data_IF_233918291854
#
_entry.id   IF_233918291854
#
_cell.length_a   1.000
_cell.length_b   1.000
_cell.length_c   1.000
_cell.angle_alpha   90.00
_cell.angle_beta   90.00
_cell.angle_gamma   90.00
#
_symmetry.space_group_name_H-M   'P 1'
#
loop_
_entity.id
_entity.type
_entity.pdbx_description
1 polymer ?
#
# COMPACT_ATOMS: atom_id res chain seq x y z
N UNK A 1 17.66 11.49 -2.49
CA UNK A 1 17.38 12.25 -4.05
C UNK A 1 16.20 12.55 -4.01
N UNK A 2 16.03 13.86 -3.15
CA UNK A 2 14.48 14.45 -3.36
C UNK A 2 14.81 15.23 -4.26
N UNK A 3 13.93 15.72 -5.07
CA UNK A 3 13.99 16.89 -6.19
C UNK A 3 14.32 16.55 -7.42
N UNK A 4 13.62 16.02 -7.99
CA UNK A 4 13.57 16.11 -9.56
C UNK A 4 12.57 15.27 -10.46
N UNK A 5 11.40 16.54 -10.97
CA UNK A 5 10.15 16.31 -11.26
C UNK A 5 9.31 17.57 -11.40
N UNK A 6 9.41 18.32 -10.63
CA UNK A 6 9.28 20.06 -11.13
C UNK A 6 10.20 20.09 -12.75
N UNK A 7 10.33 19.54 -13.66
CA UNK A 7 10.89 20.52 -15.25
C UNK A 7 9.74 19.17 -15.84
N UNK A 8 8.62 19.94 -16.69
CA UNK A 8 8.74 19.95 -17.84
C UNK A 8 7.77 21.02 -18.38
N UNK A 9 7.79 22.34 -18.10
CA UNK A 9 6.87 23.50 -19.45
C UNK A 9 8.00 23.02 -20.72
N UNK A 10 6.60 22.04 -21.42
CA UNK A 10 7.01 22.57 -22.93
C UNK A 10 5.98 23.64 -22.99
N UNK A 11 6.25 24.80 -23.67
CA UNK A 11 5.43 25.81 -24.47
C UNK A 11 4.88 25.50 -25.32
N UNK A 12 3.76 24.84 -25.71
CA UNK A 12 2.73 24.43 -26.82
C UNK A 12 1.76 25.12 -26.98
N UNK A 13 1.45 25.99 -28.70
CA UNK A 13 0.25 26.43 -28.68
C UNK A 13 -1.42 25.41 -28.37
N UNK A 14 -2.27 26.56 -27.76
CA UNK A 14 -3.32 26.17 -27.39
C UNK A 14 -4.07 25.11 -27.66
N UNK A 15 -3.97 24.19 -26.94
CA UNK A 15 -4.58 23.03 -27.07
C UNK A 15 -4.84 22.27 -25.37
N UNK A 16 -5.14 23.07 -24.68
CA UNK A 16 -5.45 23.20 -23.42
C UNK A 16 -6.51 21.74 -22.98
N UNK A 17 -7.42 21.41 -23.84
CA UNK A 17 -8.29 19.99 -24.13
C UNK A 17 -7.70 18.98 -23.96
N UNK A 18 -5.85 18.95 -24.78
CA UNK A 18 -5.74 17.82 -24.98
C UNK A 18 -4.79 17.29 -23.95
N UNK A 19 -4.13 18.97 -23.40
CA UNK A 19 -3.20 18.52 -22.04
C UNK A 19 -4.00 18.10 -20.62
N UNK A 20 -5.01 18.78 -20.36
CA UNK A 20 -5.98 18.40 -19.82
C UNK A 20 -6.45 16.83 -19.38
N UNK A 21 -6.98 16.37 -20.78
CA UNK A 21 -7.06 15.19 -21.38
C UNK A 21 -5.93 14.05 -20.59
N UNK A 22 -5.00 14.33 -21.43
CA UNK A 22 -3.36 13.69 -20.78
C UNK A 22 -3.19 13.81 -19.28
N UNK A 23 -3.14 14.42 -18.80
CA UNK A 23 -3.06 14.77 -17.07
C UNK A 23 -4.12 13.78 -16.54
N UNK A 24 -5.51 13.73 -16.85
CA UNK A 24 -6.42 12.86 -16.26
C UNK A 24 -6.38 11.29 -16.47
N UNK A 25 -6.06 11.55 -17.79
CA UNK A 25 -5.78 10.44 -17.76
C UNK A 25 -4.43 9.20 -17.25
N UNK A 26 -3.22 10.13 -17.23
CA UNK A 26 -2.04 10.14 -16.22
C UNK A 26 -2.24 9.91 -14.67
N UNK A 27 -3.54 10.47 -14.13
CA UNK A 27 -3.73 10.57 -12.81
C UNK A 27 -4.60 9.09 -12.73
N UNK A 28 -5.26 8.88 -13.08
CA UNK A 28 -6.38 7.62 -13.66
C UNK A 28 -5.94 6.45 -13.75
N UNK A 29 -4.18 6.32 -14.39
CA UNK A 29 -3.43 5.29 -14.71
C UNK A 29 -2.69 5.20 -12.95
N UNK A 30 -1.93 6.07 -12.75
CA UNK A 30 -1.47 5.93 -11.50
C UNK A 30 -2.39 5.89 -10.27
N UNK A 31 -3.47 5.83 -10.09
CA UNK A 31 -4.31 5.72 -8.89
C UNK A 31 -4.85 4.40 -9.10
N UNK A 32 -5.09 3.54 -10.63
CA UNK A 32 -5.18 2.50 -10.81
C UNK A 32 -4.60 1.31 -10.52
N UNK A 33 -2.89 1.90 -10.74
CA UNK A 33 -1.91 1.56 -10.35
C UNK A 33 -1.95 0.76 -9.13
N UNK A 34 -1.92 2.05 -8.16
CA UNK A 34 -1.90 2.16 -6.50
C UNK A 34 -2.55 1.49 -6.08
N UNK A 35 -4.14 1.29 -6.50
CA UNK A 35 -5.41 0.78 -6.11
C UNK A 35 -4.87 -1.14 -6.60
N UNK A 36 -4.36 -1.21 -7.79
CA UNK A 36 -4.05 -2.74 -7.67
C UNK A 36 -3.22 -3.52 -7.36
N UNK A 37 -1.78 -2.63 -6.90
CA UNK A 37 -0.97 -2.93 -6.12
C UNK A 37 -1.34 -3.37 -4.48
N UNK A 38 -2.07 -2.31 -4.10
CA UNK A 38 -1.95 -2.12 -2.64
C UNK A 38 -3.64 -3.38 -2.42
N UNK A 39 -4.31 -3.94 -3.42
CA UNK A 39 -5.25 -4.62 -3.16
C UNK A 39 -4.42 -6.65 -3.63
N UNK A 40 -3.16 -6.70 -4.26
CA UNK A 40 -1.98 -7.24 -4.41
C UNK A 40 -1.51 -7.43 -2.88
N UNK A 41 -0.77 -6.67 -2.82
CA UNK A 41 -0.35 -6.49 -1.64
C UNK A 41 -1.45 -6.91 0.02
N UNK A 42 -2.23 -6.82 -0.28
CA UNK A 42 -2.95 -7.49 1.17
C UNK A 42 -3.49 -8.55 1.25
N UNK A 43 -4.00 -9.23 -0.30
CA UNK A 43 -4.00 -10.74 -0.48
C UNK A 43 -2.79 -11.29 -0.09
N UNK A 44 -1.71 -11.21 -0.52
CA UNK A 44 -0.04 -11.53 -0.71
C UNK A 44 0.08 -11.38 1.08
N UNK A 45 -0.24 -10.74 1.49
CA UNK A 45 0.21 -10.19 3.42
C UNK A 45 -0.47 -10.98 4.22
N UNK A 46 -1.54 -11.31 3.61
CA UNK A 46 -3.24 -11.89 4.17
C UNK A 46 -2.59 -13.44 4.43
N UNK A 47 -1.80 -14.05 3.23
CA UNK A 47 -1.75 -15.42 2.81
C UNK A 47 -0.42 -15.74 3.46
N UNK A 48 0.40 -14.95 3.56
CA UNK A 48 1.87 -15.24 4.68
C UNK A 48 1.11 -15.45 6.16
N UNK A 49 0.25 -14.30 6.22
CA UNK A 49 -0.17 -14.56 7.78
C UNK A 49 -1.00 -15.64 8.18
N UNK A 50 -1.47 -16.49 7.52
CA UNK A 50 -2.66 -17.25 7.19
C UNK A 50 -2.18 -18.81 7.15
N UNK A 51 -0.83 -18.52 6.10
CA UNK A 51 -0.23 -20.14 5.98
C UNK A 51 1.23 -19.93 6.77
N UNK A 52 1.76 -21.12 7.37
CA UNK A 52 2.81 -21.05 8.42
C UNK A 52 4.04 -21.54 6.88
N UNK A 53 3.91 -21.86 6.02
CA UNK A 53 4.72 -22.23 4.76
C UNK A 53 5.22 -20.79 4.57
N UNK A 54 4.22 -20.24 4.17
CA UNK A 54 4.33 -18.51 3.38
C UNK A 54 5.20 -17.54 4.59
N UNK A 55 4.49 -17.55 5.81
CA UNK A 55 5.10 -16.75 7.12
C UNK A 55 6.50 -16.88 7.08
N UNK A 56 7.19 -17.94 6.87
CA UNK A 56 8.46 -17.88 6.91
C UNK A 56 9.24 -16.60 6.23
N UNK A 57 8.61 -16.21 5.32
CA UNK A 57 9.44 -15.35 4.53
C UNK A 57 9.04 -14.11 5.02
N UNK A 58 7.92 -13.53 5.57
CA UNK A 58 7.35 -12.16 6.26
C UNK A 58 7.92 -12.77 7.60
N UNK A 59 8.34 -13.59 8.56
CA UNK A 59 8.87 -13.32 9.68
C UNK A 59 10.51 -12.65 10.05
N UNK A 60 10.86 -12.18 9.24
CA UNK A 60 12.31 -11.35 9.36
C UNK A 60 11.69 -9.53 9.68
N UNK A 61 10.64 -9.37 8.56
CA UNK A 61 10.02 -8.00 8.75
C UNK A 61 9.30 -8.28 10.19
N UNK A 62 8.91 -8.57 10.92
CA UNK A 62 8.07 -9.20 11.90
C UNK A 62 9.11 -9.38 13.00
N UNK A 63 10.51 -9.30 12.61
CA UNK A 63 11.59 -8.77 13.83
C UNK A 63 11.57 -7.78 14.42
N UNK A 64 10.32 -6.95 14.25
CA UNK A 64 10.86 -5.28 14.66
C UNK A 64 10.31 -5.09 15.55
N UNK A 65 8.13 -5.87 15.27
CA UNK A 65 7.48 -5.52 15.94
C UNK A 65 7.08 -4.72 16.90
N UNK A 66 8.32 -5.01 17.92
CA UNK A 66 8.25 -4.26 19.71
C UNK A 66 8.85 -2.83 19.24
N UNK A 67 9.61 -2.88 18.34
CA UNK A 67 9.54 -1.37 17.82
C UNK A 67 9.84 -1.10 15.98
N UNK A 68 9.14 -0.75 15.50
CA UNK A 68 8.77 -0.67 14.26
C UNK A 68 8.79 1.11 13.56
N UNK A 69 10.60 1.24 13.69
CA UNK A 69 11.26 2.34 12.83
C UNK A 69 10.60 2.37 11.53
N UNK A 70 10.73 3.53 10.84
CA UNK A 70 10.12 3.96 9.61
C UNK A 70 11.70 2.68 8.30
N UNK A 71 12.75 2.43 8.69
CA UNK A 71 13.76 1.97 8.13
C UNK A 71 13.02 0.28 8.18
N UNK A 72 12.42 -0.08 8.89
CA UNK A 72 11.78 -1.54 8.99
C UNK A 72 10.80 -1.96 8.13
N UNK A 73 10.07 -0.71 7.80
CA UNK A 73 9.28 -1.00 6.29
C UNK A 73 10.12 -1.55 5.25
N UNK A 74 11.42 -1.21 5.06
CA UNK A 74 12.38 -2.03 3.96
C UNK A 74 12.74 -3.07 4.41
N UNK A 75 12.90 -3.37 5.78
CA UNK A 75 13.56 -4.20 6.21
C UNK A 75 12.66 -6.06 5.51
N UNK A 76 12.63 -6.35 4.76
CA UNK A 76 11.92 -7.21 4.45
C UNK A 76 12.76 -8.77 4.17
N UNK A 77 12.07 -9.49 3.50
CA UNK A 77 12.94 -11.32 2.94
C UNK A 77 13.39 -10.82 1.61
N UNK A 78 14.25 -11.19 0.69
CA UNK A 78 13.73 -11.19 -0.67
C UNK A 78 12.71 -11.83 -1.08
N UNK A 79 11.86 -12.78 -0.82
CA UNK A 79 11.14 -13.33 -1.04
C UNK A 79 9.69 -12.41 -1.16
N UNK A 80 9.84 -12.09 -0.19
CA UNK A 80 8.49 -11.35 0.44
C UNK A 80 8.73 -9.48 -0.57
N UNK A 81 9.67 -9.16 -0.34
CA UNK A 81 10.27 -8.12 -1.39
C UNK A 81 9.46 -8.79 -2.76
N UNK A 82 9.65 -9.75 -3.30
CA UNK A 82 9.68 -10.08 -5.08
C UNK A 82 7.70 -10.10 -5.34
N UNK A 83 7.39 -11.06 -3.80
CA UNK A 83 6.09 -11.22 -3.81
C UNK A 83 4.99 -10.32 -3.59
N UNK A 84 5.55 -9.63 -2.86
CA UNK A 84 4.48 -8.74 -2.01
C UNK A 84 5.10 -7.19 -3.03
N UNK A 85 6.03 -6.90 -3.24
CA UNK A 85 6.19 -5.48 -3.56
C UNK A 85 6.52 -5.72 -5.41
N UNK A 86 7.22 -6.26 -5.96
CA UNK A 86 7.70 -5.91 -7.02
C UNK A 86 6.41 -6.59 -8.08
N UNK A 87 6.24 -7.80 -7.84
CA UNK A 87 5.00 -8.75 -8.44
C UNK A 87 3.72 -7.74 -8.73
N UNK A 88 3.12 -7.06 -7.47
CA UNK A 88 2.10 -6.27 -7.54
C UNK A 88 2.44 -5.36 -8.99
N UNK A 89 3.44 -4.54 -8.98
CA UNK A 89 3.81 -3.52 -10.00
C UNK A 89 3.61 -3.77 -11.13
N UNK A 90 4.77 -5.07 -11.26
CA UNK A 90 4.51 -5.76 -12.48
C UNK A 90 3.29 -5.89 -13.08
N UNK A 91 2.41 -6.62 -12.14
CA UNK A 91 0.86 -7.10 -12.53
C UNK A 91 -0.06 -5.65 -12.72
N UNK A 92 -0.01 -4.52 -12.03
CA UNK A 92 -0.86 -3.33 -12.57
C UNK A 92 -0.19 -2.61 -13.47
N UNK A 93 1.57 -2.89 -14.00
CA UNK A 93 1.72 -2.06 -15.05
C UNK A 93 1.37 -2.78 -16.73
N UNK A 94 1.33 -4.41 -16.19
CA UNK A 94 0.93 -5.26 -17.54
C UNK A 94 -0.87 -4.58 -17.71
N UNK A 95 -1.36 -4.22 -16.48
CA UNK A 95 -2.81 -3.97 -16.96
C UNK A 95 -3.15 -2.78 -17.61
N UNK A 96 -2.50 -1.43 -16.57
CA UNK A 96 -2.75 -0.06 -17.37
C UNK A 96 -2.07 0.46 -17.44
N UNK A 97 -0.91 -0.34 -18.67
CA UNK A 97 0.48 -0.03 -19.52
C UNK A 97 0.39 1.39 -19.13
N UNK A 98 1.54 1.86 -18.26
CA UNK A 98 1.51 3.06 -17.61
C UNK A 98 2.94 3.61 -18.97
N UNK A 99 3.07 4.82 -18.85
CA UNK A 99 4.69 5.63 -18.92
C UNK A 99 5.41 4.90 -17.83
N UNK A 100 7.02 5.46 -18.23
CA UNK A 100 7.31 4.83 -17.02
C UNK A 100 7.52 6.11 -15.83
N UNK A 101 7.42 7.47 -16.09
CA UNK A 101 6.96 8.42 -15.22
C UNK A 101 5.78 8.11 -14.46
N UNK A 102 4.40 7.30 -14.77
CA UNK A 102 3.32 7.05 -14.10
C UNK A 102 3.67 5.81 -13.53
N UNK A 103 4.46 4.93 -13.69
CA UNK A 103 4.46 4.23 -12.93
C UNK A 103 6.17 4.37 -11.83
N UNK A 104 6.78 5.24 -11.64
CA UNK A 104 7.70 5.88 -10.96
C UNK A 104 6.80 6.53 -9.88
N UNK A 105 6.15 7.21 -10.59
CA UNK A 105 4.95 8.20 -9.38
C UNK A 105 4.10 7.19 -8.18
N UNK A 106 3.62 6.12 -9.32
CA UNK A 106 3.02 5.20 -8.50
C UNK A 106 3.65 4.45 -7.41
N UNK A 107 4.76 4.03 -7.64
CA UNK A 107 5.79 3.06 -6.62
C UNK A 107 6.26 4.57 -5.90
N UNK A 108 6.61 5.66 -6.01
CA UNK A 108 6.92 6.57 -5.26
C UNK A 108 6.35 6.78 -3.63
N UNK A 109 4.61 7.04 -4.26
CA UNK A 109 3.63 6.98 -3.63
C UNK A 109 3.84 6.21 -2.91
N UNK A 110 3.36 4.86 -3.39
CA UNK A 110 3.05 3.44 -2.66
C UNK A 110 4.43 3.38 -1.02
N UNK A 111 5.70 3.65 -1.69
CA UNK A 111 6.77 3.80 -0.69
C UNK A 111 6.70 4.59 0.39
N UNK A 112 6.47 6.00 0.12
CA UNK A 112 6.30 7.03 1.19
C UNK A 112 5.42 6.56 1.83
N UNK A 113 4.00 6.15 1.44
CA UNK A 113 3.13 5.49 2.45
C UNK A 113 3.51 4.54 3.17
N UNK A 114 4.00 3.83 2.59
CA UNK A 114 4.19 2.45 3.33
C UNK A 114 5.68 2.84 4.75
N UNK A 115 6.69 4.13 3.73
CA UNK A 115 7.39 4.55 5.47
C UNK A 115 6.42 5.53 6.41
N UNK A 116 5.49 5.78 6.45
CA UNK A 116 4.75 7.04 6.90
C UNK A 116 4.05 5.55 7.63
N UNK A 117 3.18 4.64 7.32
CA UNK A 117 2.93 3.65 8.31
C UNK A 117 3.67 3.20 9.54
N UNK A 118 5.21 2.94 8.93
CA UNK A 118 6.02 2.62 9.95
C UNK A 118 6.77 3.67 10.38
N UNK A 119 5.94 4.94 10.62
CA UNK A 119 6.78 6.33 11.61
C UNK A 119 5.67 6.70 12.77
N UNK A 120 5.96 6.30 14.15
CA UNK A 120 4.94 6.22 14.81
C UNK A 120 4.81 7.48 15.39
N UNK A 121 5.74 8.70 15.04
CA UNK A 121 5.33 9.89 15.20
C UNK A 121 4.19 10.28 14.68
N UNK A 122 3.60 9.64 13.62
CA UNK A 122 2.62 9.98 12.64
C UNK A 122 0.99 9.38 12.97
N UNK A 123 1.38 8.34 14.51
CA UNK A 123 -0.04 7.92 14.93
C UNK A 123 -0.85 9.64 15.76
N UNK A 124 0.13 10.26 16.08
CA UNK A 124 -1.14 11.49 16.49
C UNK A 124 -1.61 12.49 15.52
N UNK A 125 -0.71 12.64 14.23
CA UNK A 125 -2.00 13.23 13.24
C UNK A 125 -2.88 12.76 12.34
N UNK A 126 -2.46 11.28 12.09
CA UNK A 126 -3.25 10.42 11.33
C UNK A 126 -4.75 10.27 11.68
N UNK A 127 -5.14 10.66 12.95
CA UNK A 127 -6.51 10.96 13.09
C UNK A 127 -7.25 12.11 12.76
N UNK A 128 -6.48 12.65 11.63
CA UNK A 128 -6.78 14.10 11.30
C UNK A 128 -7.08 14.13 9.72
N UNK A 129 -6.54 13.30 9.19
CA UNK A 129 -6.83 12.73 8.03
C UNK A 129 -7.67 11.25 8.05
N UNK A 130 -8.13 10.68 8.46
CA UNK A 130 -8.34 9.17 8.85
C UNK A 130 -9.60 8.96 8.22
N UNK A 131 -10.11 8.79 6.93
CA UNK A 131 -11.29 7.86 6.54
C UNK A 131 -10.83 6.71 6.41
N UNK A 132 -11.81 5.50 6.68
CA UNK A 132 -11.78 4.31 7.06
C UNK A 132 -11.25 3.97 6.13
N UNK A 133 -11.43 4.15 4.31
CA UNK A 133 -11.35 3.80 3.60
C UNK A 133 -9.45 3.97 3.14
N UNK A 134 -8.84 4.61 4.31
CA UNK A 134 -7.43 4.12 4.15
C UNK A 134 -6.55 3.63 4.94
N UNK A 135 -5.36 2.75 5.00
CA UNK A 135 -4.33 2.70 6.20
C UNK A 135 -3.90 3.61 7.32
N UNK A 136 -4.61 3.16 8.16
CA UNK A 136 -3.85 4.07 9.54
C UNK A 136 -2.28 3.35 9.99
N UNK A 137 -1.64 4.76 10.26
CA UNK A 137 0.11 4.11 11.05
C UNK A 137 -0.77 3.69 12.23
N UNK A 138 -1.45 3.64 12.86
CA UNK A 138 -1.91 3.33 14.22
C UNK A 138 -2.13 2.11 13.98
N UNK A 139 -3.39 1.55 12.91
CA UNK A 139 -4.08 0.07 12.77
C UNK A 139 -2.64 -0.54 12.16
N UNK A 140 -1.81 0.02 11.03
CA UNK A 140 -0.69 -0.90 10.94
C UNK A 140 0.51 -1.23 11.85
N UNK A 141 0.81 -0.27 13.28
CA UNK A 141 1.50 -0.23 14.58
C UNK A 141 1.02 -1.88 14.82
N UNK A 142 -0.61 -1.64 14.84
CA UNK A 142 -1.01 -2.99 15.67
C UNK A 142 -1.22 -4.10 15.26
N UNK A 143 -0.99 -4.31 13.61
CA UNK A 143 -0.85 -5.65 13.18
C UNK A 143 0.42 -5.81 13.41
N UNK A 144 1.59 -5.00 13.51
CA UNK A 144 2.78 -5.33 13.72
C UNK A 144 2.67 -6.13 15.17
N UNK A 145 1.86 -5.36 16.10
CA UNK A 145 2.51 -6.78 17.32
C UNK A 145 0.89 -7.43 17.66
N UNK A 146 0.18 -7.30 16.86
CA UNK A 146 -1.38 -9.00 16.94
C UNK A 146 -1.15 -9.62 15.78
N UNK A 147 -0.34 -9.94 14.75
CA UNK A 147 0.02 -10.50 13.71
C UNK A 147 -1.43 -10.90 12.91
N UNK A 148 -2.36 -10.57 13.53
CA UNK A 148 -3.75 -11.03 13.52
C UNK A 148 -4.81 -10.17 12.85
N UNK A 149 -4.22 -9.13 12.76
CA UNK A 149 -5.64 -8.16 11.98
C UNK A 149 -4.94 -7.11 10.93
N UNK A 150 -5.42 -6.10 10.48
CA UNK A 150 -5.19 -5.53 9.58
C UNK A 150 -3.91 -4.82 8.48
N UNK A 151 -4.44 -6.35 7.61
CA UNK A 151 -3.24 -6.68 7.06
C UNK A 151 -3.06 -5.55 5.37
N UNK A 152 -3.67 -4.70 5.06
CA UNK A 152 -4.05 -3.82 4.14
C UNK A 152 -2.84 -2.86 4.51
N UNK A 153 -2.28 -2.42 3.74
CA UNK A 153 -1.11 -1.55 3.65
C UNK A 153 -0.52 -1.39 1.81
N UNK A 154 0.00 -0.05 1.53
CA UNK A 154 0.73 0.97 2.02
C UNK A 154 -1.15 2.39 2.28
N UNK A 155 -1.80 2.40 1.34
CA UNK A 155 -2.96 3.26 0.81
C UNK A 155 -4.19 2.57 1.47
N UNK A 156 -4.74 1.61 0.25
CA UNK A 156 -6.51 1.55 0.77
C UNK A 156 -6.61 0.44 1.67
N UNK A 157 -7.07 0.48 2.50
CA UNK A 157 -7.91 -0.39 3.54
C UNK A 157 -8.81 -0.87 2.79
N UNK A 158 -8.26 -2.60 2.59
CA UNK A 158 -8.65 -3.55 1.91
C UNK A 158 -9.83 -4.14 2.78
N UNK A 159 -9.31 -4.50 4.10
CA UNK A 159 -9.93 -4.80 5.43
C UNK A 159 -11.46 -4.22 5.12
N UNK A 160 -11.02 -3.08 5.58
CA UNK A 160 -12.35 -2.01 5.85
C UNK A 160 -13.02 -2.18 4.46
N UNK A 161 -12.84 -2.08 3.01
CA UNK A 161 -13.31 -1.89 2.01
C UNK A 161 -14.08 -2.90 1.75
N UNK A 162 -13.61 -4.75 1.89
CA UNK A 162 -14.05 -5.80 1.44
C UNK A 162 -15.16 -6.34 3.00
N UNK A 163 -15.06 -5.65 3.39
CA UNK A 163 -15.81 -5.92 5.30
C UNK A 163 -17.22 -4.92 4.50
N UNK A 164 -17.22 -4.08 4.32
CA UNK A 164 -18.64 -2.97 3.66
C UNK A 164 -18.72 -3.91 2.40
N UNK A 165 -18.08 -4.41 1.80
CA UNK A 165 -19.14 -4.95 0.34
C UNK A 165 -19.64 -6.25 0.74
N UNK A 166 -18.58 -6.79 1.24
CA UNK A 166 -19.46 -8.42 1.33
C UNK A 166 -20.05 -8.71 2.76
N UNK A 167 -19.96 -8.14 3.23
CA UNK A 167 -20.57 -8.30 5.26
C UNK A 167 -20.15 -9.60 5.66
N UNK A 168 -18.48 -9.67 5.85
CA UNK A 168 -18.50 -10.56 7.31
C UNK A 168 -18.68 -10.22 8.34
N UNK A 169 -19.80 -10.84 9.19
CA UNK A 169 -20.19 -10.92 10.46
C UNK A 169 -19.29 -10.85 11.39
N UNK A 170 -19.15 -9.99 12.05
CA UNK A 170 -18.03 -9.93 13.74
C UNK A 170 -18.18 -11.16 14.35
N UNK A 171 -19.49 -11.90 14.11
CA UNK A 171 -19.30 -13.08 15.24
C UNK A 171 -19.03 -14.40 14.81
N UNK A 172 -18.45 -14.31 13.73
CA UNK A 172 -17.59 -16.14 13.79
C UNK A 172 -15.96 -16.04 13.95
N UNK A 173 -15.41 -15.17 14.43
CA UNK A 173 -14.28 -15.10 14.91
C UNK A 173 -14.36 -14.83 16.77
N UNK A 174 -15.41 -14.54 16.82
CA UNK A 174 -15.26 -14.67 18.66
C UNK A 174 -15.76 -15.92 19.14
N UNK A 175 -16.61 -16.63 18.11
CA UNK A 175 -16.58 -18.24 18.84
C UNK A 175 -15.42 -19.24 18.58
N UNK A 176 -14.42 -18.60 18.20
CA UNK A 176 -13.36 -19.55 18.21
C UNK A 176 -11.90 -19.57 19.15
N UNK A 177 -12.50 -18.52 19.63
CA UNK A 177 -11.63 -18.15 21.00
C UNK A 177 -12.25 -18.43 22.84
N UNK A 178 -13.05 -19.76 22.31
CA UNK A 178 -13.08 -20.07 23.96
C UNK A 178 -12.89 -21.77 24.08
#
# INVERSE_FOLDING_TARGET
YIVAGLLFCRPSNDDSNGTLESMVTSALKIMAIVWIHDFLYWYVHKTMHSCPEYYVHHKFHHKFHAHVPPSSANAVSTVEYLTAYVIPFAVAALMTRPTVVELDVAVALTSVANLALHTPALVRVWPLLSLPCFVSTQGHLEHHKRLTCNYAAPIWNFDWILQQTFGTDKDTLSSKQK
#
